data_IF_540035382638
#
_entry.id   IF_540035382638
#
_cell.length_a   1.000
_cell.length_b   1.000
_cell.length_c   1.000
_cell.angle_alpha   90.00
_cell.angle_beta   90.00
_cell.angle_gamma   90.00
#
_symmetry.space_group_name_H-M   'P 1'
#
loop_
_entity.id
_entity.type
_entity.pdbx_description
1 polymer ?
#
# COMPACT_ATOMS: atom_id res chain seq x y z
N UNK A 1 25.92 14.86 -14.23
CA UNK A 1 26.13 13.75 -12.88
C UNK A 1 26.07 13.81 -11.61
N UNK A 2 26.80 14.95 -11.21
CA UNK A 2 25.81 15.68 -9.77
C UNK A 2 24.70 16.00 -9.64
N UNK A 3 24.02 16.66 -10.48
CA UNK A 3 22.69 17.18 -10.66
C UNK A 3 21.46 15.82 -10.41
N UNK A 4 21.99 14.93 -10.92
CA UNK A 4 20.98 13.40 -10.80
C UNK A 4 21.27 12.89 -9.28
N UNK A 5 22.69 12.95 -9.04
CA UNK A 5 22.94 11.76 -7.33
C UNK A 5 22.40 12.99 -6.33
N UNK A 6 21.73 14.89 -6.75
CA UNK A 6 21.18 14.96 -5.86
C UNK A 6 19.50 15.04 -6.15
N UNK A 7 19.00 14.50 -7.12
CA UNK A 7 17.91 14.23 -7.50
C UNK A 7 17.03 13.02 -6.72
N UNK A 8 18.62 11.59 -6.73
CA UNK A 8 18.31 10.63 -6.30
C UNK A 8 18.74 10.80 -5.10
N UNK A 9 19.32 11.87 -3.70
CA UNK A 9 19.11 11.75 -2.12
C UNK A 9 17.45 12.45 -1.98
N UNK A 10 17.16 13.05 -2.64
CA UNK A 10 15.68 13.83 -2.38
C UNK A 10 15.03 12.35 -2.70
N UNK A 11 14.95 11.43 -3.71
CA UNK A 11 14.24 9.87 -3.73
C UNK A 11 14.76 9.36 -2.88
N UNK A 12 15.40 9.24 -1.79
CA UNK A 12 16.03 8.49 -0.75
C UNK A 12 15.40 9.23 0.24
N UNK A 13 15.38 10.10 0.65
CA UNK A 13 14.66 10.71 1.78
C UNK A 13 13.05 9.92 1.73
N UNK A 14 12.46 10.06 0.38
CA UNK A 14 11.14 10.40 -0.01
C UNK A 14 10.73 8.69 0.68
N UNK A 15 11.80 7.74 -0.21
CA UNK A 15 12.11 6.42 0.07
C UNK A 15 11.79 6.04 1.39
N UNK A 16 12.38 6.76 2.49
CA UNK A 16 12.68 6.12 3.83
C UNK A 16 10.95 6.42 4.37
N UNK A 17 10.72 7.60 3.71
CA UNK A 17 9.23 7.97 4.31
C UNK A 17 8.23 7.04 3.97
N UNK A 18 8.39 6.59 2.95
CA UNK A 18 7.28 5.33 2.19
C UNK A 18 7.42 4.43 3.18
N UNK A 19 8.61 3.75 3.29
CA UNK A 19 9.03 2.82 4.34
C UNK A 19 8.13 2.87 5.32
N UNK A 20 8.36 4.13 6.42
CA UNK A 20 7.54 4.03 7.54
C UNK A 20 6.41 4.52 7.73
N UNK A 21 5.25 4.66 6.50
CA UNK A 21 4.13 4.52 6.27
C UNK A 21 3.70 3.47 5.73
N UNK A 22 4.58 2.80 4.78
CA UNK A 22 4.17 1.37 4.69
C UNK A 22 3.87 0.11 5.17
N UNK A 23 5.22 0.47 6.52
CA UNK A 23 4.71 -0.91 7.90
C UNK A 23 3.81 -0.68 8.50
N UNK A 24 3.79 0.88 8.73
CA UNK A 24 2.30 1.18 9.67
C UNK A 24 0.98 0.98 9.07
N UNK A 25 0.45 1.30 7.62
CA UNK A 25 -0.15 0.64 7.19
C UNK A 25 -0.64 -1.19 6.86
N UNK A 26 0.49 -1.28 6.81
CA UNK A 26 0.45 -2.68 6.94
C UNK A 26 -0.20 -3.67 8.17
N UNK A 27 1.15 -2.97 9.40
CA UNK A 27 0.31 -3.17 11.35
C UNK A 27 -1.38 -3.41 11.01
N UNK A 28 -1.67 -2.25 10.45
CA UNK A 28 -3.64 -1.86 10.48
C UNK A 28 -4.22 -2.98 9.57
N UNK A 29 -3.53 -3.33 8.39
CA UNK A 29 -3.87 -4.43 7.41
C UNK A 29 -4.53 -5.64 8.43
N UNK A 30 -3.17 -6.13 8.99
CA UNK A 30 -3.05 -6.84 9.70
C UNK A 30 -4.02 -6.85 11.18
N UNK A 31 -4.20 -5.95 12.03
CA UNK A 31 -5.17 -5.52 12.54
C UNK A 31 -6.71 -5.98 12.08
N UNK A 32 -7.50 -5.47 10.64
CA UNK A 32 -8.32 -5.63 10.37
C UNK A 32 -8.11 -6.96 10.11
N UNK A 33 -7.37 -7.68 9.30
CA UNK A 33 -7.06 -9.28 8.62
C UNK A 33 -8.16 -10.39 9.74
N UNK A 34 -6.89 -9.79 11.93
CA UNK A 34 -7.37 -10.37 12.94
C UNK A 34 -9.11 -10.17 13.00
N UNK A 35 -9.78 -8.96 12.85
CA UNK A 35 -11.30 -9.23 13.38
C UNK A 35 -11.93 -9.55 12.04
N UNK A 36 -11.46 -9.31 11.02
CA UNK A 36 -12.10 -10.39 10.05
C UNK A 36 -12.38 -11.59 9.73
N UNK A 37 -10.91 -12.24 10.50
CA UNK A 37 -11.09 -13.80 11.19
C UNK A 37 -12.01 -13.81 11.86
N UNK A 38 -11.89 -13.11 13.48
CA UNK A 38 -12.77 -13.52 14.28
C UNK A 38 -14.09 -13.14 13.62
N UNK A 39 -15.06 -12.40 13.07
CA UNK A 39 -16.21 -12.29 12.66
C UNK A 39 -16.49 -13.34 11.40
N UNK A 40 -15.76 -13.75 10.81
CA UNK A 40 -16.29 -14.50 9.44
C UNK A 40 -16.46 -13.76 8.32
N UNK A 41 -15.74 -12.27 8.07
CA UNK A 41 -15.42 -11.82 7.17
C UNK A 41 -14.52 -11.81 6.28
N UNK A 42 -14.95 -11.70 4.87
CA UNK A 42 -13.87 -11.98 3.85
C UNK A 42 -13.09 -10.47 3.75
N UNK A 43 -11.98 -11.07 3.13
CA UNK A 43 -10.84 -10.25 3.58
C UNK A 43 -10.98 -9.41 2.15
N UNK A 44 -11.84 -9.77 0.78
CA UNK A 44 -11.66 -9.27 -0.02
C UNK A 44 -12.49 -8.48 -0.16
N UNK A 45 -12.71 -7.05 -0.08
CA UNK A 45 -13.60 -6.30 -0.48
C UNK A 45 -13.43 -5.22 -1.40
N UNK A 46 -14.20 -5.28 -2.63
CA UNK A 46 -13.86 -4.31 -3.80
C UNK A 46 -14.58 -3.17 -3.80
N UNK A 47 -15.51 -3.07 -2.78
CA UNK A 47 -16.00 -1.70 -2.73
C UNK A 47 -14.88 -0.68 -1.90
N UNK A 48 -14.30 -1.06 -1.30
CA UNK A 48 -13.45 -0.69 0.12
C UNK A 48 -11.84 -0.18 -0.67
N UNK A 49 -11.35 -1.36 -1.78
CA UNK A 49 -10.68 -1.14 -2.86
C UNK A 49 -10.95 0.40 -3.98
N UNK A 50 -12.15 0.33 -4.37
CA UNK A 50 -12.15 0.91 -5.27
C UNK A 50 -12.19 2.49 -4.61
N UNK A 51 -12.89 2.75 -3.42
CA UNK A 51 -12.90 3.82 -2.61
C UNK A 51 -11.66 4.02 -2.18
N UNK A 52 -10.27 3.23 -2.14
CA UNK A 52 -8.98 3.89 -2.22
C UNK A 52 -8.25 4.52 -3.01
N UNK A 53 -8.53 4.15 -4.45
CA UNK A 53 -8.69 3.96 -5.50
C UNK A 53 -8.84 5.83 -5.45
N UNK A 54 -10.39 5.54 -5.76
CA UNK A 54 -10.68 6.80 -5.84
C UNK A 54 -10.44 7.90 -5.36
N UNK A 55 -10.37 7.93 -3.71
CA UNK A 55 -9.74 8.88 -2.83
C UNK A 55 -8.28 9.36 -3.63
N UNK A 56 -7.27 8.12 -3.67
CA UNK A 56 -6.02 8.35 -3.86
C UNK A 56 -6.04 9.56 -5.08
N UNK A 57 -6.75 9.09 -6.36
CA UNK A 57 -6.94 10.02 -8.07
C UNK A 57 -7.43 11.24 -7.57
N UNK A 58 -8.12 11.39 -6.55
CA UNK A 58 -8.64 12.98 -6.43
C UNK A 58 -7.97 13.64 -5.59
N UNK A 59 -6.42 13.13 -4.90
CA UNK A 59 -5.92 13.75 -3.97
C UNK A 59 -4.30 14.29 -5.06
N UNK A 60 -4.62 13.55 -6.25
CA UNK A 60 -3.56 14.18 -7.42
C UNK A 60 -3.38 15.02 -8.20
N UNK A 61 -2.41 16.15 -8.19
CA UNK A 61 -2.57 16.78 -8.79
C UNK A 61 -2.07 16.71 -9.93
N UNK A 62 -1.28 16.21 -10.60
CA UNK A 62 -1.10 15.78 -11.92
C UNK A 62 -2.02 14.77 -12.50
N UNK A 63 -2.64 15.31 -13.05
CA UNK A 63 -3.82 13.73 -13.68
C UNK A 63 -2.70 13.01 -14.73
N UNK A 64 -1.89 13.29 -14.81
CA UNK A 64 -1.46 12.20 -15.94
C UNK A 64 -0.40 11.35 -15.26
N UNK A 65 -0.56 11.28 -13.66
CA UNK A 65 0.07 10.00 -12.85
C UNK A 65 -0.65 9.24 -12.29
N UNK A 66 -2.28 9.69 -13.01
CA UNK A 66 -3.74 8.94 -12.45
C UNK A 66 -3.24 7.35 -12.45
N UNK A 67 -2.97 6.70 -13.63
CA UNK A 67 -3.01 5.28 -13.89
C UNK A 67 -1.83 4.61 -12.86
N UNK A 68 -0.75 5.19 -12.87
CA UNK A 68 0.39 4.87 -12.44
C UNK A 68 0.07 4.52 -10.83
N UNK A 69 -0.34 5.26 -10.74
CA UNK A 69 -0.50 5.61 -9.41
C UNK A 69 -1.61 4.60 -9.04
N UNK A 70 -2.94 4.09 -9.38
CA UNK A 70 -3.89 2.82 -9.68
C UNK A 70 -3.10 1.90 -9.67
N UNK A 71 -2.25 1.42 -10.29
CA UNK A 71 -1.86 0.15 -10.26
C UNK A 71 -0.78 0.21 -8.95
N UNK A 72 -0.19 1.30 -8.40
CA UNK A 72 0.59 1.45 -7.00
C UNK A 72 -0.15 1.19 -5.55
N UNK A 73 -1.57 1.78 -5.71
CA UNK A 73 -2.39 1.37 -4.80
C UNK A 73 -3.00 -0.54 -4.91
N UNK A 74 -3.14 -0.65 -6.21
CA UNK A 74 -3.84 -2.54 -6.27
C UNK A 74 -2.70 -3.17 -5.83
N UNK A 75 -1.76 -2.75 -6.13
CA UNK A 75 -0.46 -3.56 -5.91
C UNK A 75 -0.26 -3.71 -3.71
N UNK A 76 -0.09 -2.19 -3.68
CA UNK A 76 -0.47 -2.11 -2.41
C UNK A 76 -1.52 -2.82 -1.65
N UNK A 77 -2.63 -2.71 -1.96
CA UNK A 77 -3.73 -3.30 -1.32
C UNK A 77 -3.37 -5.18 -1.38
N UNK A 78 -3.29 -5.13 -2.76
CA UNK A 78 -3.02 -7.07 -2.71
C UNK A 78 -1.56 -7.52 -1.71
N UNK A 79 -0.72 -6.61 -1.61
CA UNK A 79 0.12 -6.87 -0.50
C UNK A 79 -0.62 -6.96 1.18
N UNK A 80 -1.59 -5.67 0.91
CA UNK A 80 -2.34 -5.81 2.54
C UNK A 80 -3.21 -7.17 2.94
N UNK A 81 -3.48 -7.29 1.79
CA UNK A 81 -4.90 -8.78 1.41
C UNK A 81 -3.77 -10.18 1.96
N UNK A 82 -2.60 -10.28 1.49
CA UNK A 82 -1.32 -11.59 1.84
C UNK A 82 -1.29 -11.46 3.42
N UNK A 83 -1.14 -10.18 4.21
CA UNK A 83 -0.69 -9.81 5.65
C UNK A 83 -2.27 -10.44 6.53
N UNK A 84 -3.35 -9.46 5.76
CA UNK A 84 -4.78 -10.15 6.31
C UNK A 84 -4.34 -11.51 6.37
N UNK A 85 -4.51 -12.49 5.57
CA UNK A 85 -4.47 -13.90 5.43
C UNK A 85 -3.36 -14.61 6.08
N UNK A 86 -2.30 -13.95 6.65
CA UNK A 86 -1.32 -14.57 7.66
C UNK A 86 -0.34 -15.43 6.76
N UNK A 87 -0.17 -14.71 4.74
CA UNK A 87 0.33 -15.37 3.81
C UNK A 87 1.81 -15.11 4.10
N UNK A 88 2.72 -14.25 4.68
CA UNK A 88 3.81 -13.93 5.00
C UNK A 88 4.43 -14.66 5.96
N UNK A 89 3.81 -15.54 6.74
CA UNK A 89 4.32 -16.41 7.67
C UNK A 89 5.44 -17.64 7.28
N UNK A 90 4.78 -17.78 5.79
CA UNK A 90 5.14 -19.12 5.45
C UNK A 90 6.55 -19.38 4.38
N UNK A 91 7.50 -17.96 4.64
CA UNK A 91 8.49 -18.05 3.64
C UNK A 91 9.61 -18.22 4.40
N UNK A 92 9.50 -18.71 5.26
CA UNK A 92 10.69 -19.17 6.24
C UNK A 92 10.71 -20.77 7.14
N UNK A 93 10.92 -21.51 5.82
CA UNK A 93 11.06 -23.01 5.99
C UNK A 93 12.45 -23.38 5.08
#
# INVERSE_FOLDING_TARGET
MEEIEILRKEIDEIDEQLVKLFEKRMELAKKIGDIKKEKGIQVLDSHREEYVIKKAKAQLNNKELSDVLEVFFRNLMNYSKKIQYDDFKKAED
#
